data_IF_032932179837
#
_entry.id   IF_032932179837
#
_cell.length_a   1.000
_cell.length_b   1.000
_cell.length_c   1.000
_cell.angle_alpha   90.00
_cell.angle_beta   90.00
_cell.angle_gamma   90.00
#
_symmetry.space_group_name_H-M   'P 1'
#
loop_
_entity.id
_entity.type
_entity.pdbx_description
1 polymer ?
#
# COMPACT_ATOMS: atom_id res chain seq x y z
N UNK A 1 -23.75 -1.45 15.79
CA UNK A 1 -22.33 -2.16 15.93
C UNK A 1 -21.58 -1.75 14.59
N UNK A 2 -20.56 -1.89 14.64
CA UNK A 2 -19.69 -2.01 12.99
C UNK A 2 -20.53 -2.56 11.87
N UNK A 3 -21.00 -3.92 12.77
CA UNK A 3 -21.65 -5.20 11.83
C UNK A 3 -22.97 -4.99 11.55
N UNK A 4 -23.65 -4.18 12.17
CA UNK A 4 -25.43 -4.17 12.21
C UNK A 4 -25.22 -2.36 10.48
N UNK A 5 -24.08 -1.70 10.86
CA UNK A 5 -23.95 -0.93 9.52
C UNK A 5 -23.13 -1.75 8.39
N UNK A 6 -22.40 -2.86 8.65
CA UNK A 6 -21.66 -3.00 7.13
C UNK A 6 -22.71 -4.17 7.13
N UNK A 7 -23.53 -5.03 7.53
CA UNK A 7 -24.87 -5.77 7.17
C UNK A 7 -25.58 -5.05 6.42
N UNK A 8 -26.42 -4.38 7.11
CA UNK A 8 -27.02 -2.85 6.49
C UNK A 8 -26.58 -2.84 5.15
N UNK A 9 -25.33 -1.88 4.66
CA UNK A 9 -24.73 -1.94 3.29
C UNK A 9 -24.89 -2.60 2.88
N UNK A 10 -24.88 -4.53 3.28
CA UNK A 10 -24.40 -5.21 2.25
C UNK A 10 -26.29 -5.21 1.34
N UNK A 11 -27.03 -5.55 2.72
CA UNK A 11 -28.40 -5.96 2.04
C UNK A 11 -29.05 -4.81 1.50
N UNK A 12 -28.51 -3.60 1.31
CA UNK A 12 -28.80 -2.07 0.31
C UNK A 12 -28.46 -2.28 -0.89
N UNK A 13 -27.34 -2.84 -1.49
CA UNK A 13 -27.11 -2.95 -2.56
C UNK A 13 -26.30 -4.34 -2.55
N UNK A 14 -26.68 -5.10 -3.49
CA UNK A 14 -26.32 -6.61 -3.93
C UNK A 14 -25.06 -6.50 -4.68
N UNK A 15 -24.72 -5.43 -5.52
CA UNK A 15 -23.45 -5.06 -5.91
C UNK A 15 -22.14 -4.69 -4.42
N UNK A 16 -22.56 -3.92 -3.62
CA UNK A 16 -21.37 -4.26 -2.79
C UNK A 16 -20.92 -5.19 -2.32
N UNK A 17 -20.09 -6.07 -2.34
CA UNK A 17 -19.56 -7.42 -2.34
C UNK A 17 -18.64 -7.52 -0.93
N UNK A 18 -17.91 -6.32 -0.83
CA UNK A 18 -16.88 -5.97 0.25
C UNK A 18 -17.62 -4.58 1.19
N UNK A 19 -17.65 -4.73 2.00
CA UNK A 19 -17.57 -3.71 2.98
C UNK A 19 -16.49 -3.61 4.34
N UNK A 20 -15.65 -2.74 4.23
CA UNK A 20 -14.22 -2.33 5.06
C UNK A 20 -14.91 -1.03 5.90
N UNK A 21 -14.48 -0.77 7.24
CA UNK A 21 -14.34 0.13 7.97
C UNK A 21 -12.98 0.97 8.49
N UNK A 22 -13.02 1.75 9.61
CA UNK A 22 -11.96 2.36 9.81
C UNK A 22 -11.12 1.28 10.60
N UNK A 23 -9.84 0.54 10.05
CA UNK A 23 -9.03 -0.05 11.03
C UNK A 23 -7.85 1.24 11.78
N UNK A 24 -8.12 1.33 13.14
CA UNK A 24 -6.98 1.63 14.28
C UNK A 24 -5.67 1.20 14.54
N UNK A 25 -4.69 2.31 14.25
CA UNK A 25 -3.45 1.49 15.15
C UNK A 25 -3.82 1.61 16.81
N UNK A 26 -3.52 0.53 17.51
CA UNK A 26 -3.73 0.18 18.88
C UNK A 26 -3.13 1.33 19.73
N UNK A 27 -2.11 1.44 19.34
CA UNK A 27 -1.15 2.41 19.85
C UNK A 27 0.17 3.43 18.39
N UNK A 28 -1.17 4.45 18.03
CA UNK A 28 -0.21 5.47 17.44
C UNK A 28 0.57 5.77 17.17
N UNK A 29 0.62 6.20 18.86
CA UNK A 29 1.75 7.57 19.50
C UNK A 29 2.97 6.56 20.20
N UNK A 30 3.15 5.02 19.83
CA UNK A 30 4.20 4.63 20.50
C UNK A 30 5.26 5.23 19.69
N UNK A 31 5.31 4.80 18.36
CA UNK A 31 6.05 5.60 17.45
C UNK A 31 5.98 5.66 16.11
N UNK A 32 6.53 6.73 15.56
CA UNK A 32 6.72 7.18 14.09
C UNK A 32 6.18 6.03 12.96
N UNK A 33 6.15 5.09 13.19
CA UNK A 33 5.68 3.39 12.43
C UNK A 33 4.54 3.28 12.28
N UNK A 34 4.03 3.34 14.25
CA UNK A 34 2.58 3.30 14.46
C UNK A 34 1.54 4.53 13.68
N UNK A 35 2.18 5.51 14.08
CA UNK A 35 1.46 6.82 13.75
C UNK A 35 1.60 6.73 12.52
N UNK A 36 2.19 6.22 11.27
CA UNK A 36 2.56 6.13 9.82
C UNK A 36 1.53 5.44 9.20
N UNK A 37 0.99 3.63 9.90
CA UNK A 37 -0.03 2.86 10.11
C UNK A 37 -1.38 3.35 10.19
N UNK A 38 -1.54 3.86 10.96
CA UNK A 38 -2.87 4.81 11.35
C UNK A 38 -3.36 5.51 10.71
N UNK A 39 -2.03 6.84 9.77
CA UNK A 39 -2.50 7.46 8.56
C UNK A 39 -2.50 6.93 7.43
N UNK A 40 -2.01 5.87 6.92
CA UNK A 40 -1.93 5.00 6.08
C UNK A 40 -3.08 4.04 5.66
N UNK A 41 -4.07 3.35 6.82
CA UNK A 41 -5.54 3.58 6.83
C UNK A 41 -6.38 3.71 7.27
N UNK A 42 -5.73 5.06 7.43
CA UNK A 42 -7.41 6.46 7.33
C UNK A 42 -7.66 6.81 5.71
N UNK A 43 -8.18 6.15 4.88
CA UNK A 43 -8.52 6.24 3.54
C UNK A 43 -10.14 7.18 3.15
N UNK A 44 -10.62 7.81 2.40
CA UNK A 44 -11.51 8.17 2.25
C UNK A 44 -12.80 7.39 2.78
N UNK A 45 -13.90 7.67 3.06
CA UNK A 45 -14.99 6.99 3.07
C UNK A 45 -15.48 6.65 2.04
N UNK A 46 -16.17 6.18 1.31
CA UNK A 46 -17.23 5.75 0.19
C UNK A 46 -16.55 4.59 -0.67
N UNK A 47 -16.67 4.38 -2.04
CA UNK A 47 -16.28 3.43 -3.10
C UNK A 47 -14.80 2.84 -2.74
N UNK A 48 -13.71 2.05 -2.71
CA UNK A 48 -12.77 1.57 -2.75
C UNK A 48 -11.95 0.81 -3.55
N UNK A 49 -10.78 1.26 -4.30
CA UNK A 49 -10.58 -0.05 -4.79
C UNK A 49 -9.91 -1.19 -4.17
N UNK A 50 -9.82 -1.36 -2.74
CA UNK A 50 -9.60 -2.54 -2.24
C UNK A 50 -9.80 -2.49 -0.78
N UNK A 51 -9.99 -3.33 0.54
CA UNK A 51 -10.50 -3.07 1.74
C UNK A 51 -9.60 -3.01 2.85
N UNK A 52 -7.89 -2.98 2.82
CA UNK A 52 -7.27 -2.99 3.73
C UNK A 52 -6.76 -3.85 4.59
N UNK A 53 -7.35 -5.10 4.45
CA UNK A 53 -7.84 -6.38 4.86
C UNK A 53 -8.54 -6.70 6.43
N UNK A 54 -9.55 -5.75 6.14
CA UNK A 54 -10.49 -5.53 7.14
C UNK A 54 -11.88 -5.68 6.44
N UNK A 55 -12.39 -7.15 6.65
CA UNK A 55 -13.50 -7.21 5.27
C UNK A 55 -14.73 -7.79 6.36
N UNK A 56 -16.10 -7.63 5.67
CA UNK A 56 -16.90 -8.17 5.64
C UNK A 56 -17.66 -8.79 4.07
N UNK A 57 -17.25 -9.79 3.50
CA UNK A 57 -17.61 -10.27 2.72
C UNK A 57 -19.03 -11.04 2.32
N UNK A 58 -19.64 -11.20 0.81
CA UNK A 58 -20.70 -12.20 0.46
C UNK A 58 -19.69 -13.17 -0.04
N UNK A 59 -20.05 -14.70 0.88
CA UNK A 59 -19.05 -15.48 0.38
C UNK A 59 -19.65 -16.67 -0.50
N UNK A 60 -20.70 -16.03 -1.65
CA UNK A 60 -21.00 -16.32 -3.11
C UNK A 60 -20.48 -15.61 -3.60
N UNK A 61 -19.95 -14.45 -3.89
CA UNK A 61 -18.99 -13.77 -4.52
C UNK A 61 -17.40 -14.02 -4.27
N UNK A 62 -17.24 -14.31 -2.82
CA UNK A 62 -16.07 -14.68 -2.82
C UNK A 62 -15.11 -15.87 -3.32
N UNK A 63 -16.59 -16.87 -3.66
CA UNK A 63 -15.89 -18.26 -4.16
C UNK A 63 -16.09 -18.31 -5.47
N UNK A 64 -16.86 -17.16 -6.39
CA UNK A 64 -16.94 -17.16 -7.52
C UNK A 64 -16.02 -16.29 -8.01
N UNK A 65 -15.18 -16.50 -7.56
CA UNK A 65 -13.79 -15.45 -8.01
C UNK A 65 -12.55 -16.40 -7.74
N UNK A 66 -12.84 -17.72 -7.19
CA UNK A 66 -12.11 -18.56 -6.40
C UNK A 66 -11.15 -17.92 -5.25
N UNK A 67 -11.66 -17.40 -3.98
CA UNK A 67 -11.18 -16.81 -2.86
C UNK A 67 -9.81 -16.03 -3.33
N UNK A 68 -8.52 -15.89 -1.89
CA UNK A 68 -7.80 -15.76 -2.12
C UNK A 68 -6.80 -16.44 -2.83
N UNK A 69 -5.58 -16.01 -3.33
CA UNK A 69 -4.71 -16.30 -3.95
C UNK A 69 -3.05 -16.74 -3.50
N UNK A 70 -3.23 -18.31 -2.78
CA UNK A 70 -2.35 -18.64 -2.18
C UNK A 70 -0.35 -18.50 -2.59
N UNK A 71 -0.51 -18.15 -3.70
CA UNK A 71 0.52 -18.00 -4.91
C UNK A 71 1.31 -16.63 -4.38
N UNK A 72 0.63 -15.77 -4.11
CA UNK A 72 1.09 -14.42 -3.73
C UNK A 72 1.53 -13.91 -2.35
N UNK A 73 3.09 -13.69 -2.27
CA UNK A 73 3.18 -13.18 -0.64
C UNK A 73 2.72 -12.07 0.20
N UNK A 74 2.17 -11.21 -1.16
CA UNK A 74 1.58 -9.96 -0.49
C UNK A 74 1.28 -9.51 -1.43
N UNK A 75 -0.19 -8.82 -1.18
CA UNK A 75 -1.28 -7.85 -2.33
C UNK A 75 -2.29 -8.94 -2.22
N UNK A 76 -2.40 -10.60 -1.59
CA UNK A 76 -3.88 -10.83 -1.72
C UNK A 76 -4.71 -10.81 -1.72
N UNK A 77 -4.90 -9.57 -0.93
CA UNK A 77 -6.45 -8.99 -0.84
C UNK A 77 -6.62 -7.76 -1.54
N UNK A 78 -5.56 -6.53 -2.12
CA UNK A 78 -5.98 -5.73 -3.30
C UNK A 78 -6.38 -6.85 -4.31
N UNK A 79 -5.28 -8.03 -4.70
CA UNK A 79 -5.74 -8.60 -5.61
C UNK A 79 -7.10 -8.62 -6.02
N UNK A 80 -7.56 -9.93 -4.84
CA UNK A 80 -8.53 -9.95 -4.51
C UNK A 80 -10.23 -9.03 -5.18
N UNK A 81 -9.47 -7.87 -4.45
CA UNK A 81 -10.43 -6.82 -4.92
C UNK A 81 -10.66 -6.77 -6.13
N UNK A 82 -9.63 -6.60 -7.01
CA UNK A 82 -9.49 -6.45 -8.38
C UNK A 82 -10.60 -7.49 -9.39
N UNK A 83 -10.29 -8.54 -8.81
CA UNK A 83 -11.51 -9.89 -9.39
C UNK A 83 -12.39 -9.66 -9.08
N UNK A 84 -12.95 -9.38 -7.61
CA UNK A 84 -14.51 -8.92 -7.23
C UNK A 84 -14.56 -7.96 -8.31
N UNK A 85 -14.40 -7.01 -8.44
CA UNK A 85 -14.91 -5.78 -9.29
C UNK A 85 -15.09 -5.89 -10.36
N UNK A 86 -14.06 -6.61 -10.81
CA UNK A 86 -13.60 -7.29 -12.45
C UNK A 86 -15.46 -7.88 -12.85
N UNK A 87 -15.69 -8.54 -11.98
CA UNK A 87 -16.85 -9.47 -11.69
C UNK A 87 -18.39 -8.78 -11.17
N UNK A 88 -17.94 -7.38 -11.46
CA UNK A 88 -19.35 -6.61 -11.68
C UNK A 88 -19.73 -6.36 -10.03
N UNK A 89 -18.35 -6.42 -8.58
CA UNK A 89 -18.81 -5.94 -7.52
C UNK A 89 -18.09 -4.75 -7.17
N UNK A 90 -18.12 -4.39 -6.01
CA UNK A 90 -18.10 -2.79 -6.16
C UNK A 90 -17.84 -3.06 -3.95
N UNK A 91 -16.35 -2.89 -3.69
CA UNK A 91 -16.01 -2.48 -2.24
C UNK A 91 -16.11 -1.08 -1.71
N UNK A 92 -16.66 -1.41 -0.61
CA UNK A 92 -17.11 -0.29 -0.21
C UNK A 92 -16.56 -0.15 1.66
N UNK A 93 -16.16 1.52 1.69
CA UNK A 93 -15.81 1.64 2.91
C UNK A 93 -16.33 2.62 3.92
N UNK A 94 -16.96 2.03 4.82
CA UNK A 94 -18.46 2.62 5.88
C UNK A 94 -17.35 3.78 6.89
N UNK A 95 -18.06 4.69 7.45
CA UNK A 95 -17.56 5.65 8.19
C UNK A 95 -17.71 5.09 9.89
N UNK A 96 -17.25 3.56 10.09
CA UNK A 96 -17.37 3.21 11.50
C UNK A 96 -15.99 2.51 11.70
N UNK A 97 -15.57 2.31 12.66
CA UNK A 97 -14.47 1.83 14.01
C UNK A 97 -15.09 0.21 13.61
N UNK A 98 -14.27 -0.61 12.41
CA UNK A 98 -14.16 -2.11 12.82
C UNK A 98 -13.13 -2.99 13.36
N UNK A 99 -12.38 -2.36 13.26
CA UNK A 99 -10.84 -3.27 13.34
C UNK A 99 -9.49 -2.51 14.38
N UNK A 100 -9.15 -2.97 15.62
CA UNK A 100 -8.22 -2.59 16.12
C UNK A 100 -6.63 -3.15 15.85
N UNK A 101 -6.00 -2.89 15.19
CA UNK A 101 -4.94 -3.67 14.90
C UNK A 101 -3.53 -3.18 15.71
N UNK A 102 -2.47 -4.21 16.19
CA UNK A 102 -1.43 -3.75 16.47
C UNK A 102 -0.50 -3.68 15.88
N UNK A 103 0.14 -2.93 14.81
CA UNK A 103 1.30 -3.20 14.31
C UNK A 103 2.43 -3.22 14.42
N UNK A 104 2.82 -3.47 16.03
CA UNK A 104 4.24 -3.44 16.73
C UNK A 104 5.59 -3.07 16.28
N UNK A 105 5.33 -1.75 15.25
CA UNK A 105 6.11 -1.28 14.38
C UNK A 105 7.36 -0.68 15.40
N UNK A 106 8.59 -1.09 16.16
CA UNK A 106 9.24 -0.21 16.69
C UNK A 106 10.75 -0.10 16.19
N UNK A 107 11.12 -0.76 15.41
CA UNK A 107 12.15 -0.18 14.42
C UNK A 107 12.01 0.04 12.80
N UNK A 108 13.09 0.95 12.80
CA UNK A 108 13.25 1.30 11.36
C UNK A 108 13.08 0.15 9.95
N UNK A 109 13.73 -0.76 10.34
CA UNK A 109 13.92 -2.22 9.59
C UNK A 109 12.55 -2.94 9.71
N UNK A 110 12.19 -3.01 10.47
CA UNK A 110 10.76 -3.17 10.19
C UNK A 110 10.09 -2.77 9.08
N UNK A 111 10.30 -1.15 9.42
CA UNK A 111 9.08 -0.21 8.53
C UNK A 111 9.66 -0.56 7.25
N UNK A 112 11.24 -0.25 6.93
CA UNK A 112 12.03 -0.90 5.86
C UNK A 112 11.40 -2.21 5.30
N UNK A 113 11.20 -3.09 5.80
CA UNK A 113 10.88 -4.84 5.42
C UNK A 113 8.93 -4.50 4.96
N UNK A 114 8.31 -3.65 5.54
CA UNK A 114 7.18 -3.88 5.09
C UNK A 114 6.86 -2.93 4.24
N UNK A 115 7.82 -1.72 4.03
CA UNK A 115 7.60 -1.03 2.61
C UNK A 115 8.49 -2.20 1.60
N UNK A 116 9.53 -2.71 1.85
CA UNK A 116 10.14 -3.45 0.35
C UNK A 116 9.06 -4.64 0.15
N UNK A 117 7.74 -5.45 1.21
CA UNK A 117 6.93 -5.96 0.99
C UNK A 117 6.27 -5.30 0.40
N UNK A 118 5.74 -4.06 0.62
CA UNK A 118 4.49 -3.46 -0.31
C UNK A 118 4.77 -3.24 -1.90
N UNK A 119 6.43 -3.07 -2.23
CA UNK A 119 6.99 -2.79 -3.06
C UNK A 119 6.87 -3.70 -4.32
N UNK A 120 7.23 -4.97 -3.22
CA UNK A 120 7.03 -6.03 -4.31
C UNK A 120 5.23 -6.74 -4.50
N UNK A 121 4.29 -6.20 -3.74
CA UNK A 121 2.89 -6.39 -4.02
C UNK A 121 2.12 -5.23 -4.73
N UNK A 122 3.41 -4.48 -4.99
CA UNK A 122 2.77 -3.22 -5.87
C UNK A 122 3.04 -4.17 -7.39
N UNK A 123 4.82 -4.05 -7.99
CA UNK A 123 4.92 -5.20 -9.31
C UNK A 123 3.99 -5.79 -9.35
N UNK A 124 3.68 -6.56 -8.58
CA UNK A 124 3.49 -8.26 -8.53
C UNK A 124 1.81 -7.98 -9.25
N UNK A 125 1.08 -7.42 -8.50
CA UNK A 125 -0.63 -7.35 -8.43
C UNK A 125 -0.72 -6.57 -9.78
N UNK A 126 0.24 -5.31 -10.13
CA UNK A 126 -0.34 -4.12 -11.10
C UNK A 126 0.73 -4.86 -12.49
N UNK A 127 1.28 -5.68 -12.42
CA UNK A 127 1.68 -7.26 -13.56
C UNK A 127 0.66 -7.76 -14.05
N UNK A 128 -0.13 -8.68 -12.69
CA UNK A 128 -1.27 -9.70 -12.89
C UNK A 128 -2.58 -9.22 -13.57
N UNK A 129 -2.84 -7.85 -13.05
CA UNK A 129 -3.96 -7.15 -13.69
C UNK A 129 -3.69 -5.80 -14.60
N UNK A 130 -2.46 -5.82 -15.30
CA UNK A 130 -2.26 -5.38 -16.16
C UNK A 130 -2.87 -4.78 -17.42
N UNK A 131 -3.75 -5.66 -17.62
CA UNK A 131 -4.64 -5.71 -19.09
C UNK A 131 -6.57 -5.45 -18.34
N UNK A 132 -7.14 -5.44 -17.19
CA UNK A 132 -7.79 -5.33 -16.38
C UNK A 132 -8.29 -3.13 -15.92
N UNK A 133 -9.33 -3.23 -16.63
CA UNK A 133 -10.01 -2.32 -16.22
C UNK A 133 -10.07 -1.54 -14.86
N UNK A 134 -10.21 -2.60 -13.85
CA UNK A 134 -9.49 -2.78 -12.38
C UNK A 134 -8.32 -2.76 -11.94
N UNK A 135 -7.40 -2.52 -12.59
CA UNK A 135 -6.02 -3.04 -12.38
C UNK A 135 -5.60 -1.94 -11.76
N UNK A 136 -4.96 -2.04 -10.34
CA UNK A 136 -4.37 -1.13 -9.06
C UNK A 136 -2.80 -0.83 -8.93
N UNK A 137 -2.06 0.29 -8.79
CA UNK A 137 -1.12 0.10 -8.29
C UNK A 137 -0.15 0.37 -9.51
N UNK A 138 -0.45 0.48 -10.70
CA UNK A 138 0.29 1.39 -11.72
C UNK A 138 1.25 2.24 -11.94
N UNK A 139 0.57 3.09 -11.08
CA UNK A 139 1.25 5.04 -10.51
C UNK A 139 2.37 4.68 -9.57
N UNK A 140 1.94 3.93 -8.73
CA UNK A 140 2.60 3.77 -7.63
C UNK A 140 4.13 2.82 -7.86
N UNK A 141 3.87 1.85 -8.71
CA UNK A 141 5.01 1.04 -9.08
C UNK A 141 6.36 1.78 -10.04
N UNK A 142 5.10 2.50 -11.29
CA UNK A 142 6.05 4.05 -11.65
C UNK A 142 6.91 4.76 -10.60
N UNK A 143 6.50 5.18 -9.98
CA UNK A 143 6.63 6.99 -9.48
C UNK A 143 7.91 5.93 -8.40
N UNK A 144 7.48 4.36 -7.63
CA UNK A 144 8.47 3.58 -7.48
C UNK A 144 10.04 3.60 -7.91
N UNK A 145 9.98 3.16 -9.49
CA UNK A 145 10.89 3.37 -10.55
C UNK A 145 11.74 4.71 -10.20
N UNK A 146 10.65 5.25 -10.38
CA UNK A 146 11.57 7.14 -11.05
C UNK A 146 11.74 7.41 -9.79
N UNK A 147 11.68 7.48 -8.58
CA UNK A 147 11.99 8.00 -7.65
C UNK A 147 13.36 7.15 -6.77
N UNK A 148 12.97 5.33 -6.50
CA UNK A 148 13.57 4.94 -5.83
C UNK A 148 14.70 4.85 -6.55
N UNK A 149 14.86 4.76 -8.00
CA UNK A 149 15.70 4.12 -8.66
C UNK A 149 16.42 5.07 -9.87
N UNK A 150 15.29 5.01 -10.53
CA UNK A 150 16.15 5.88 -12.26
C UNK A 150 16.29 7.36 -11.71
N UNK A 151 15.72 8.44 -11.19
CA UNK A 151 16.63 9.53 -11.04
C UNK A 151 17.64 9.64 -9.98
N UNK A 152 17.87 8.99 -8.50
CA UNK A 152 19.00 8.94 -8.13
C UNK A 152 20.49 7.98 -8.70
N UNK A 153 20.02 7.14 -9.83
CA UNK A 153 21.62 6.44 -10.55
C UNK A 153 21.21 7.27 -11.65
N UNK A 154 20.70 8.12 -12.54
CA UNK A 154 20.86 9.44 -13.64
C UNK A 154 21.43 10.54 -12.70
N UNK A 155 21.41 10.88 -11.64
CA UNK A 155 21.87 12.33 -10.79
C UNK A 155 23.67 11.61 -10.61
N UNK A 156 23.32 10.41 -10.10
CA UNK A 156 24.88 9.69 -9.55
C UNK A 156 26.00 9.83 -11.06
N UNK A 157 25.55 8.82 -11.79
CA UNK A 157 26.46 8.52 -13.03
C UNK A 157 26.09 9.13 -13.77
N UNK A 158 25.66 10.50 -14.26
CA UNK A 158 25.88 12.02 -15.27
C UNK A 158 26.49 12.79 -14.39
N UNK A 159 26.81 12.56 -13.45
CA UNK A 159 27.84 13.61 -12.65
C UNK A 159 29.14 14.10 -13.02
N UNK A 160 30.01 12.92 -13.28
CA UNK A 160 31.38 13.05 -14.23
C UNK A 160 31.09 14.06 -15.55
N UNK A 161 30.11 13.70 -16.13
CA UNK A 161 29.84 14.13 -17.51
C UNK A 161 29.49 15.47 -17.79
N UNK A 162 28.55 15.86 -16.67
CA UNK A 162 27.88 17.35 -16.86
C UNK A 162 28.87 17.92 -15.60
N UNK A 163 29.82 17.59 -15.29
CA UNK A 163 30.33 18.47 -14.28
C UNK A 163 29.66 18.75 -12.83
N UNK A 164 28.84 17.70 -12.76
CA UNK A 164 28.29 17.77 -11.43
C UNK A 164 26.72 18.51 -11.45
N UNK A 165 26.40 19.01 -12.73
CA UNK A 165 25.24 19.79 -12.81
C UNK A 165 23.65 18.73 -12.97
N UNK A 166 24.02 17.19 -13.29
CA UNK A 166 23.55 16.19 -13.17
C UNK A 166 22.70 16.01 -11.50
N UNK A 167 23.56 16.80 -10.73
CA UNK A 167 23.47 16.69 -8.99
C UNK A 167 21.96 17.27 -8.57
N UNK A 168 21.57 18.27 -9.31
CA UNK A 168 20.37 19.04 -9.34
C UNK A 168 18.89 18.80 -9.49
N UNK A 169 19.03 17.57 -10.20
CA UNK A 169 18.11 16.45 -10.30
C UNK A 169 17.21 16.19 -8.34
N UNK A 170 18.19 16.09 -8.01
CA UNK A 170 17.89 15.69 -6.14
C UNK A 170 17.17 16.53 -5.62
N UNK A 171 17.03 18.05 -6.50
CA UNK A 171 16.06 19.02 -6.02
C UNK A 171 14.57 18.41 -6.30
N UNK A 172 14.39 17.15 -7.40
CA UNK A 172 13.36 16.64 -7.33
C UNK A 172 12.65 16.39 -6.22
N UNK A 173 13.64 15.97 -5.49
CA UNK A 173 12.97 15.16 -4.11
C UNK A 173 12.13 16.54 -3.15
N UNK A 174 12.64 17.41 -2.87
CA UNK A 174 12.01 18.65 -2.49
C UNK A 174 10.25 18.98 -3.01
N UNK A 175 10.19 19.06 -4.33
CA UNK A 175 9.06 19.29 -5.06
C UNK A 175 8.35 17.79 -4.41
N UNK A 176 8.84 16.61 -4.74
CA UNK A 176 7.97 15.16 -4.30
C UNK A 176 7.28 15.70 -3.09
N UNK A 177 8.19 16.40 -1.98
CA UNK A 177 7.90 16.41 -0.68
C UNK A 177 6.92 17.07 -0.53
N UNK A 178 7.09 18.48 -1.37
CA UNK A 178 6.08 19.82 -0.78
C UNK A 178 5.09 19.42 -1.53
N UNK A 179 4.40 18.49 -3.04
CA UNK A 179 3.58 17.60 -3.37
C UNK A 179 2.59 16.99 -2.58
N UNK A 180 3.79 15.55 -1.85
CA UNK A 180 2.96 15.16 -1.11
C UNK A 180 2.37 15.84 0.42
N UNK A 181 3.13 16.68 0.57
CA UNK A 181 2.90 17.65 2.14
C UNK A 181 1.52 18.30 1.82
N UNK A 182 1.63 18.93 0.63
CA UNK A 182 0.37 20.18 0.05
C UNK A 182 -0.94 19.18 -0.15
N UNK A 183 -0.75 17.89 -0.50
CA UNK A 183 -1.31 17.17 -0.92
C UNK A 183 -2.23 16.20 0.50
N UNK A 184 -1.22 16.31 1.51
CA UNK A 184 -2.33 15.73 2.93
C UNK A 184 -2.82 17.20 3.63
N UNK A 185 -1.77 17.98 3.59
CA UNK A 185 -2.41 19.40 4.21
C UNK A 185 -3.74 19.45 3.22
N UNK A 186 -4.41 19.09 1.97
CA UNK A 186 -5.67 19.67 1.45
C UNK A 186 -6.52 18.39 1.87
N UNK A 187 -6.22 17.30 2.25
CA UNK A 187 -7.03 16.27 3.55
C UNK A 187 -7.53 16.76 4.46
N UNK A 188 -7.02 17.44 4.92
CA UNK A 188 -7.48 18.17 6.98
C UNK A 188 -5.77 17.92 7.60
N UNK A 189 -4.95 17.21 7.35
CA UNK A 189 -3.73 16.99 8.18
C UNK A 189 -3.16 18.10 8.53
N UNK A 190 -2.86 18.21 9.82
CA UNK A 190 -1.82 19.16 10.37
C UNK A 190 -0.55 19.79 9.72
N UNK A 191 0.00 20.18 10.04
CA UNK A 191 1.15 21.00 9.54
C UNK A 191 2.35 19.51 9.66
N UNK A 192 3.07 19.34 11.31
CA UNK A 192 3.01 18.17 11.27
C UNK A 192 3.44 16.89 11.03
N UNK A 193 2.00 16.42 10.78
CA UNK A 193 1.40 15.46 10.33
C UNK A 193 1.97 15.23 8.76
N UNK A 194 1.41 16.34 8.18
CA UNK A 194 1.79 16.35 6.79
C UNK A 194 2.88 16.13 6.51
N UNK A 195 4.32 17.15 7.09
CA UNK A 195 5.40 16.79 6.87
C UNK A 195 5.84 15.34 7.29
N UNK A 196 5.64 15.16 8.28
CA UNK A 196 6.06 13.08 8.71
C UNK A 196 5.64 12.32 7.49
N UNK A 197 4.38 12.80 7.39
CA UNK A 197 3.66 11.20 6.08
C UNK A 197 4.70 11.82 4.68
N UNK A 198 4.46 12.85 4.38
CA UNK A 198 5.80 13.17 3.39
C UNK A 198 7.23 13.05 3.20
N UNK A 199 7.69 12.83 4.76
CA UNK A 199 9.27 12.07 4.28
C UNK A 199 8.85 10.83 4.58
N UNK A 200 8.52 10.42 4.96
CA UNK A 200 8.67 8.94 4.80
C UNK A 200 7.73 8.12 3.62
N UNK A 201 7.03 8.78 3.25
CA UNK A 201 6.47 8.55 1.36
C UNK A 201 7.32 8.74 0.34
N UNK A 202 8.35 9.98 0.83
CA UNK A 202 9.76 9.91 -0.08
C UNK A 202 10.67 8.87 0.17
N UNK A 203 10.88 8.70 1.46
CA UNK A 203 11.94 7.89 1.73
C UNK A 203 11.55 6.38 1.65
N UNK A 204 10.06 6.03 1.70
CA UNK A 204 9.73 4.82 1.25
C UNK A 204 10.05 4.00 -0.25
N UNK A 205 10.55 5.34 -0.97
CA UNK A 205 10.24 4.94 -2.65
C UNK A 205 11.60 3.99 -2.81
N UNK A 206 12.61 3.81 -1.90
CA UNK A 206 13.71 2.82 -1.72
C UNK A 206 13.51 1.62 -1.30
N UNK A 207 13.02 1.17 -0.36
CA UNK A 207 12.62 0.13 -0.49
C UNK A 207 11.37 -0.71 -1.00
N UNK A 208 10.68 0.24 -1.54
CA UNK A 208 9.63 -0.21 -2.25
C UNK A 208 10.25 -0.66 -3.80
N UNK A 209 11.33 0.29 -4.05
CA UNK A 209 11.90 0.60 -5.24
C UNK A 209 13.04 -1.13 -5.46
N UNK A 210 13.56 -1.74 -3.85
CA UNK A 210 13.75 -3.01 -3.61
C UNK A 210 12.87 -4.25 -3.30
N UNK A 211 11.66 -3.79 -3.35
CA UNK A 211 11.35 -4.78 -3.48
C UNK A 211 10.42 -5.24 -4.53
N UNK A 212 10.06 -3.84 -5.75
CA UNK A 212 10.03 -4.56 -7.02
C UNK A 212 11.10 -5.09 -7.59
N UNK A 213 12.34 -4.25 -7.42
CA UNK A 213 13.61 -5.66 -8.30
C UNK A 213 13.41 -6.34 -7.44
N UNK A 214 13.20 -6.86 -6.87
CA UNK A 214 13.34 -8.12 -6.01
C UNK A 214 12.33 -9.29 -6.74
N UNK A 215 10.67 -8.61 -7.08
CA UNK A 215 9.84 -9.64 -7.27
C UNK A 215 10.41 -9.64 -8.88
N UNK A 216 10.77 -8.52 -9.88
CA UNK A 216 11.47 -8.85 -11.35
C UNK A 216 12.68 -9.82 -11.26
N UNK A 217 13.66 -10.10 -10.48
CA UNK A 217 15.04 -10.82 -10.34
C UNK A 217 14.29 -11.91 -9.83
N UNK A 218 13.24 -12.53 -8.94
CA UNK A 218 12.50 -13.61 -8.66
C UNK A 218 12.11 -14.50 -9.92
N UNK A 219 11.20 -13.92 -10.73
CA UNK A 219 10.79 -13.76 -12.15
C UNK A 219 11.62 -14.27 -13.45
N UNK A 220 12.91 -13.52 -13.34
CA UNK A 220 13.90 -13.26 -14.24
C UNK A 220 14.70 -15.23 -14.05
N UNK A 221 14.67 -15.40 -12.58
CA UNK A 221 15.48 -16.62 -12.04
C UNK A 221 14.77 -17.69 -12.21
N UNK A 222 13.34 -18.11 -12.27
CA UNK A 222 12.40 -18.94 -12.52
C UNK A 222 11.81 -19.10 -10.55
N UNK A 223 12.70 -18.49 -9.60
CA UNK A 223 12.44 -18.69 -8.32
C UNK A 223 11.27 -18.12 -7.71
N UNK A 224 9.97 -18.01 -7.04
CA UNK A 224 9.35 -17.49 -6.32
C UNK A 224 9.90 -17.00 -5.18
N UNK A 225 9.48 -15.79 -4.86
CA UNK A 225 10.05 -15.04 -3.95
C UNK A 225 10.05 -15.42 -2.25
N UNK A 226 10.24 -16.00 -1.13
CA UNK A 226 10.09 -16.08 0.26
C UNK A 226 9.50 -15.07 0.68
N UNK A 227 8.80 -15.62 1.83
CA UNK A 227 7.67 -14.81 2.32
C UNK A 227 8.49 -13.60 3.14
N UNK A 228 8.18 -12.06 2.77
CA UNK A 228 9.04 -11.18 3.43
C UNK A 228 8.17 -10.30 4.46
N UNK A 229 8.44 -10.93 5.69
CA UNK A 229 7.17 -10.80 7.18
C UNK A 229 8.39 -9.98 7.71
N UNK A 230 7.92 -8.63 8.32
CA UNK A 230 8.56 -7.43 9.39
C UNK A 230 8.38 -7.95 10.97
N UNK A 231 6.96 -8.79 10.86
CA UNK A 231 6.97 -9.30 12.29
C UNK A 231 8.10 -10.69 12.53
N UNK A 232 8.54 -11.02 13.78
CA UNK A 232 9.06 -12.22 13.65
C UNK A 232 8.13 -13.07 14.13
N UNK A 233 8.23 -14.50 14.29
CA UNK A 233 7.05 -15.54 14.66
C UNK A 233 6.66 -14.88 16.12
N UNK A 234 5.04 -14.93 15.95
CA UNK A 234 4.90 -14.76 17.54
C UNK A 234 6.00 -15.86 18.48
N UNK A 235 6.18 -16.00 19.74
CA UNK A 235 6.92 -16.35 20.46
C UNK A 235 5.58 -17.18 21.02
N UNK A 236 5.46 -18.60 20.81
CA UNK A 236 4.11 -19.50 21.48
C UNK A 236 4.28 -19.67 22.59
N UNK A 237 2.95 -18.55 23.19
CA UNK A 237 2.55 -18.64 24.54
C UNK A 237 1.89 -20.12 24.62
#
# INVERSE_FOLDING_TARGET
>A
SWFDTATAALDQDPKVVVVCGRRRERSPDATVYNRLCDLEWDTPVGEADACGGDALMRVATLNAVGGYREDLIAGEEPELCVRLRANGGRVLRIAAEMTRHDAAMTRFRQWWTRNARAGHAFAEVSRLHARSPYGIWRRETRSNWLWGLALPVLAIVAAPFTRGVSLVLFAGYAVLFWKIQRSRRKRGDDPRTARLYARYCVLSKFPQAAGQLRYWRGRLVGRRTRLIEYKGPRASE
#
